data_IF_815245879745
#
_entry.id   IF_815245879745
#
_cell.length_a   1.000
_cell.length_b   1.000
_cell.length_c   1.000
_cell.angle_alpha   90.00
_cell.angle_beta   90.00
_cell.angle_gamma   90.00
#
_symmetry.space_group_name_H-M   'P 1'
#
loop_
_entity.id
_entity.type
_entity.pdbx_description
1 polymer ?
#
# COMPACT_ATOMS: atom_id res chain seq x y z
N UNK A 1 0.53 -13.34 -28.48
CA UNK A 1 -0.77 -12.84 -27.25
C UNK A 1 -1.03 -14.42 -26.88
N UNK A 2 -0.97 -14.84 -25.96
CA UNK A 2 -1.14 -15.99 -25.71
C UNK A 2 -2.19 -16.05 -24.88
N UNK A 3 -3.20 -16.49 -25.68
CA UNK A 3 -4.21 -17.09 -25.42
C UNK A 3 -4.75 -17.80 -23.73
N UNK A 4 -3.77 -17.50 -22.72
CA UNK A 4 -4.23 -18.57 -21.59
C UNK A 4 -5.45 -19.02 -21.12
N UNK A 5 -6.20 -20.16 -21.59
CA UNK A 5 -7.19 -20.56 -21.19
C UNK A 5 -8.57 -19.67 -19.86
N UNK A 6 -9.50 -19.26 -19.88
CA UNK A 6 -9.87 -18.62 -18.60
C UNK A 6 -9.70 -19.95 -17.23
N UNK A 7 -8.86 -19.30 -16.45
CA UNK A 7 -9.01 -20.27 -15.24
C UNK A 7 -10.10 -20.58 -14.13
N UNK A 8 -10.60 -21.75 -14.53
CA UNK A 8 -11.89 -21.60 -13.61
C UNK A 8 -11.80 -21.20 -12.22
N UNK A 9 -12.52 -20.39 -12.34
CA UNK A 9 -12.05 -19.47 -10.69
C UNK A 9 -12.03 -18.23 -10.58
N UNK A 10 -12.34 -17.43 -9.87
CA UNK A 10 -11.90 -15.86 -9.98
C UNK A 10 -11.54 -15.63 -8.68
N UNK A 11 -10.31 -14.71 -8.66
CA UNK A 11 -9.36 -14.38 -7.39
C UNK A 11 -10.61 -13.08 -7.17
N UNK A 12 -10.83 -12.72 -6.03
CA UNK A 12 -11.21 -11.17 -5.51
C UNK A 12 -10.17 -10.42 -4.95
N UNK A 13 -9.55 -9.54 -5.10
CA UNK A 13 -8.44 -8.93 -4.78
C UNK A 13 -9.08 -7.58 -3.76
N UNK A 14 -9.29 -7.57 -2.36
CA UNK A 14 -10.24 -6.55 -1.55
C UNK A 14 -8.96 -5.62 -1.06
N UNK A 15 -8.79 -4.37 -1.44
CA UNK A 15 -8.52 -3.36 -0.48
C UNK A 15 -8.77 -3.09 0.89
N UNK A 16 -7.71 -2.80 2.13
CA UNK A 16 -7.98 -2.85 3.10
C UNK A 16 -7.04 -2.15 3.60
N UNK A 17 -7.62 -0.87 4.46
CA UNK A 17 -7.07 0.32 5.45
C UNK A 17 -6.59 -0.25 6.37
N UNK A 18 -5.98 1.53 7.42
CA UNK A 18 -6.11 0.79 8.59
C UNK A 18 -7.19 1.38 9.73
N UNK A 19 -8.49 1.44 8.66
CA UNK A 19 -9.65 1.43 9.48
C UNK A 19 -10.13 -0.12 9.57
N UNK A 20 -9.95 -0.87 9.15
CA UNK A 20 -9.68 -1.89 8.97
C UNK A 20 -11.17 -3.11 8.30
N UNK A 21 -11.58 -3.33 8.80
CA UNK A 21 -12.58 -4.71 8.71
C UNK A 21 -14.37 -3.37 8.48
N UNK A 22 -14.10 -2.63 9.47
CA UNK A 22 -15.50 -1.82 9.08
C UNK A 22 -15.15 -0.56 7.97
N UNK A 23 -13.93 -0.12 8.13
CA UNK A 23 -14.32 0.92 6.88
C UNK A 23 -14.23 0.09 5.70
N UNK A 24 -14.32 -1.12 5.44
CA UNK A 24 -14.77 -1.92 3.95
C UNK A 24 -16.24 -1.48 3.33
N UNK A 25 -16.16 -1.37 2.68
CA UNK A 25 -17.59 -1.46 1.49
C UNK A 25 -18.38 -2.88 2.07
N UNK A 26 -19.94 -2.35 2.06
CA UNK A 26 -20.99 -3.47 1.74
C UNK A 26 -20.57 -4.86 1.30
N UNK A 27 -20.05 -4.47 -0.05
CA UNK A 27 -19.46 -5.88 -1.27
C UNK A 27 -18.49 -6.72 -0.65
N UNK A 28 -17.45 -5.77 -0.20
CA UNK A 28 -16.06 -6.38 0.38
C UNK A 28 -16.48 -7.28 1.37
N UNK A 29 -17.28 -6.73 2.37
CA UNK A 29 -17.84 -7.18 3.62
C UNK A 29 -18.63 -8.91 3.34
N UNK A 30 -19.57 -8.97 2.52
CA UNK A 30 -20.03 -9.94 2.28
C UNK A 30 -19.53 -10.97 1.62
N UNK A 31 -18.88 -10.28 0.52
CA UNK A 31 -17.40 -11.11 0.15
C UNK A 31 -16.47 -11.98 1.17
N UNK A 32 -15.86 -11.29 2.12
CA UNK A 32 -15.11 -11.76 3.27
C UNK A 32 -16.40 -12.50 3.92
N UNK A 33 -17.66 -12.56 4.57
CA UNK A 33 -17.94 -13.32 5.27
C UNK A 33 -18.35 -14.84 4.84
N UNK A 34 -17.73 -14.66 3.06
CA UNK A 34 -18.46 -16.21 2.51
C UNK A 34 -17.27 -16.59 1.57
N UNK A 35 -16.13 -16.16 2.74
CA UNK A 35 -14.82 -16.82 1.97
C UNK A 35 -14.44 -17.84 2.56
N UNK A 36 -13.88 -19.03 1.48
CA UNK A 36 -13.49 -20.67 1.85
C UNK A 36 -12.39 -20.35 2.05
N UNK A 37 -11.36 -19.13 1.58
CA UNK A 37 -10.10 -19.48 1.65
C UNK A 37 -9.59 -17.62 1.74
N UNK A 38 -8.55 -16.97 2.42
CA UNK A 38 -8.56 -15.82 2.36
C UNK A 38 -6.64 -15.95 2.37
N UNK A 39 -6.09 -15.41 1.46
CA UNK A 39 -4.72 -14.35 1.83
C UNK A 39 -4.13 -13.21 2.04
N UNK A 40 -2.89 -13.08 2.50
CA UNK A 40 -3.40 -11.75 3.02
C UNK A 40 -1.62 -10.99 3.99
N UNK A 41 -0.92 -10.18 4.06
CA UNK A 41 -0.65 -9.93 5.05
C UNK A 41 -0.67 -10.42 6.72
N UNK A 42 -0.01 -10.55 7.47
CA UNK A 42 -0.32 -11.12 8.82
C UNK A 42 -1.70 -10.06 9.31
N UNK A 43 -0.84 -8.92 9.08
CA UNK A 43 -1.27 -7.17 9.76
C UNK A 43 -2.97 -7.39 9.35
N UNK A 44 -3.27 -7.65 7.84
CA UNK A 44 -4.76 -7.93 7.23
C UNK A 44 -5.54 -8.77 7.84
N UNK A 45 -4.88 -9.59 7.93
CA UNK A 45 -5.83 -10.99 8.45
C UNK A 45 -5.85 -10.76 9.77
N UNK A 46 -5.07 -10.20 10.78
CA UNK A 46 -5.46 -9.64 12.08
C UNK A 46 -6.73 -8.67 11.93
N UNK A 47 -7.17 -7.82 11.43
CA UNK A 47 -7.97 -6.93 11.42
C UNK A 47 -9.00 -7.70 10.85
N UNK A 48 -9.56 -8.79 10.72
CA UNK A 48 -10.72 -9.47 10.63
C UNK A 48 -11.45 -10.24 11.57
N UNK A 49 -12.54 -9.82 11.28
CA UNK A 49 -13.48 -10.25 12.85
C UNK A 49 -13.32 -12.06 12.91
N UNK A 50 -13.17 -12.12 14.34
CA UNK A 50 -12.25 -13.11 15.05
C UNK A 50 -13.91 -14.61 14.58
N UNK A 51 -15.07 -14.09 14.04
CA UNK A 51 -16.04 -14.54 13.53
C UNK A 51 -16.25 -15.52 12.07
N UNK A 52 -14.97 -14.77 11.05
CA UNK A 52 -14.53 -15.21 9.43
C UNK A 52 -14.00 -16.99 10.16
N UNK A 53 -14.55 -17.86 9.30
CA UNK A 53 -14.30 -19.03 9.20
C UNK A 53 -13.80 -19.54 8.20
N UNK A 54 -13.34 -18.57 7.48
CA UNK A 54 -12.02 -18.98 6.21
C UNK A 54 -10.85 -19.63 6.34
N UNK A 55 -10.16 -20.00 5.60
CA UNK A 55 -9.02 -20.78 6.06
C UNK A 55 -8.45 -19.17 5.50
N UNK A 56 -7.41 -18.87 6.78
CA UNK A 56 -6.44 -17.95 6.58
C UNK A 56 -5.30 -18.33 6.33
N UNK A 57 -4.73 -17.36 5.35
CA UNK A 57 -3.28 -17.76 4.63
C UNK A 57 -2.31 -16.63 4.62
N UNK A 58 -1.57 -16.49 5.76
CA UNK A 58 -0.82 -15.22 5.59
C UNK A 58 0.41 -15.31 4.94
N UNK A 59 0.85 -14.43 4.23
CA UNK A 59 2.09 -14.22 3.08
C UNK A 59 3.17 -14.97 3.36
N UNK A 60 4.10 -15.86 2.43
CA UNK A 60 5.11 -16.74 2.50
C UNK A 60 6.40 -16.30 1.89
N UNK A 61 7.60 -15.75 2.53
CA UNK A 61 8.71 -14.72 1.98
C UNK A 61 9.54 -16.52 0.90
N UNK A 62 9.68 -16.23 -0.30
CA UNK A 62 9.39 -14.68 -1.44
C UNK A 62 8.45 -14.92 -1.42
N UNK A 63 7.69 -13.70 -2.13
CA UNK A 63 6.68 -13.25 -1.92
C UNK A 63 6.15 -14.79 -3.28
N UNK A 64 6.36 -14.51 -4.12
CA UNK A 64 6.50 -15.46 -5.56
C UNK A 64 5.88 -17.14 -5.00
N UNK A 65 6.25 -17.38 -3.84
CA UNK A 65 6.30 -18.84 -3.37
C UNK A 65 4.75 -18.79 -2.97
N UNK A 66 3.75 -17.76 -2.66
CA UNK A 66 2.39 -17.76 -2.78
C UNK A 66 1.48 -18.13 -4.47
N UNK A 67 2.23 -18.18 -4.87
CA UNK A 67 1.36 -18.06 -6.19
C UNK A 67 0.76 -19.51 -6.55
N UNK A 68 1.56 -20.53 -6.48
CA UNK A 68 1.30 -21.63 -6.52
C UNK A 68 -0.29 -22.06 -5.56
N UNK A 69 0.12 -22.09 -3.79
CA UNK A 69 -0.55 -22.11 -2.77
C UNK A 69 -2.27 -21.34 -3.56
N UNK A 70 -2.35 -19.96 -3.85
CA UNK A 70 -3.17 -19.40 -4.66
C UNK A 70 -3.83 -20.04 -5.78
N UNK A 71 -3.35 -20.43 -7.08
CA UNK A 71 -3.40 -21.71 -7.99
C UNK A 71 -4.23 -22.62 -7.52
N UNK A 72 -3.92 -23.72 -5.98
CA UNK A 72 -4.09 -24.63 -6.16
C UNK A 72 -5.85 -24.44 -5.13
N UNK A 73 -6.03 -23.28 -5.02
CA UNK A 73 -7.18 -23.02 -3.97
C UNK A 73 -8.36 -21.93 -5.09
N UNK A 74 -8.03 -22.08 -6.41
CA UNK A 74 -8.93 -21.31 -7.34
C UNK A 74 -10.27 -22.28 -7.53
N UNK A 75 -10.46 -23.26 -7.41
CA UNK A 75 -11.70 -23.64 -7.36
C UNK A 75 -12.83 -23.28 -6.12
N UNK A 76 -11.77 -22.60 -5.05
CA UNK A 76 -12.87 -22.15 -3.92
C UNK A 76 -12.97 -20.71 -3.97
N UNK A 77 -12.72 -20.07 -5.51
CA UNK A 77 -12.48 -18.46 -5.64
C UNK A 77 -12.02 -17.91 -4.27
N UNK A 78 -10.65 -17.85 -3.93
CA UNK A 78 -9.61 -17.58 -3.20
C UNK A 78 -10.07 -15.79 -2.84
N UNK A 79 -10.39 -15.07 -1.87
CA UNK A 79 -9.98 -13.81 -1.58
C UNK A 79 -8.59 -13.35 -0.84
N UNK A 80 -8.34 -11.88 -1.50
CA UNK A 80 -6.35 -11.57 -0.89
C UNK A 80 -7.02 -10.63 -0.67
N UNK A 81 -6.64 -10.31 0.28
CA UNK A 81 -6.63 -8.88 1.16
C UNK A 81 -4.88 -7.93 0.90
N UNK A 82 -5.33 -7.08 0.42
CA UNK A 82 -4.13 -6.50 0.36
C UNK A 82 -4.40 -4.63 0.86
N UNK A 83 -3.09 -3.71 0.94
CA UNK A 83 -3.28 -2.50 1.34
C UNK A 83 -3.80 -1.12 0.47
N UNK A 84 -4.55 -0.45 0.99
CA UNK A 84 -5.59 0.36 0.50
C UNK A 84 -5.53 -0.17 -1.20
N UNK A 85 -5.69 0.50 -2.58
CA UNK A 85 -5.87 0.12 -3.58
C UNK A 85 -4.65 -0.91 -4.21
N UNK A 86 -5.12 -1.99 -4.11
CA UNK A 86 -4.46 -2.93 -4.76
C UNK A 86 -3.76 -2.39 -6.06
N UNK A 87 -4.11 -2.21 -6.68
CA UNK A 87 -3.64 -1.76 -8.42
C UNK A 87 -2.45 -0.28 -7.99
N UNK A 88 -2.15 0.36 -7.32
CA UNK A 88 -1.62 1.23 -6.93
C UNK A 88 -0.49 0.94 -5.88
N UNK A 89 0.56 0.77 -6.37
CA UNK A 89 1.72 0.46 -5.91
C UNK A 89 1.26 -1.34 -5.26
N UNK A 90 0.60 -1.62 -5.52
CA UNK A 90 0.24 -2.69 -4.45
C UNK A 90 0.22 -4.60 -5.18
N UNK A 91 -0.02 -5.38 -4.30
CA UNK A 91 0.07 -6.66 -4.64
C UNK A 91 -0.84 -7.10 -6.32
N UNK A 92 -2.03 -6.33 -6.69
CA UNK A 92 -2.92 -6.68 -7.87
C UNK A 92 -2.05 -6.48 -8.70
N UNK A 93 -1.51 -5.73 -9.22
CA UNK A 93 -0.38 -5.79 -10.61
C UNK A 93 0.34 -7.41 -10.79
N UNK A 94 0.45 -7.47 -9.57
CA UNK A 94 1.68 -8.98 -9.27
C UNK A 94 0.75 -9.99 -9.65
N UNK A 95 -0.56 -10.28 -8.94
CA UNK A 95 -1.21 -11.43 -9.65
C UNK A 95 -1.79 -11.18 -10.82
N UNK A 96 -1.89 -9.50 -11.31
CA UNK A 96 -2.38 -9.58 -12.66
C UNK A 96 -1.65 -10.44 -13.65
N UNK A 97 -0.40 -9.90 -13.47
CA UNK A 97 0.74 -10.42 -14.78
C UNK A 97 1.09 -11.77 -14.27
N UNK A 98 0.56 -12.66 -13.26
CA UNK A 98 0.31 -13.73 -12.63
C UNK A 98 -0.74 -14.95 -13.87
N UNK A 99 -1.59 -14.46 -12.95
CA UNK A 99 -3.12 -15.16 -13.41
C UNK A 99 -3.78 -14.11 -14.93
N UNK A 100 -3.30 -13.41 -14.88
CA UNK A 100 -3.88 -13.34 -16.17
C UNK A 100 -5.32 -12.23 -15.80
N UNK A 101 -5.19 -10.82 -16.46
CA UNK A 101 -6.58 -9.53 -16.01
C UNK A 101 -7.79 -10.26 -16.07
N UNK A 102 -8.17 -11.13 -16.84
CA UNK A 102 -9.69 -11.83 -16.47
C UNK A 102 -9.80 -12.86 -15.62
N UNK A 103 -9.26 -13.22 -14.71
CA UNK A 103 -8.92 -14.17 -13.47
C UNK A 103 -9.22 -13.47 -12.78
N UNK A 104 -8.83 -12.09 -12.54
CA UNK A 104 -8.83 -11.26 -11.35
C UNK A 104 -10.05 -9.76 -10.94
N UNK A 105 -10.83 -10.28 -10.12
CA UNK A 105 -11.60 -8.93 -9.65
C UNK A 105 -11.31 -8.23 -8.25
N UNK A 106 -10.86 -6.58 -8.61
CA UNK A 106 -10.15 -6.19 -7.73
C UNK A 106 -11.48 -5.04 -7.33
N UNK A 107 -11.14 -4.95 -5.90
CA UNK A 107 -12.40 -4.28 -5.20
C UNK A 107 -11.04 -3.42 -4.60
N UNK A 108 -11.30 -2.09 -4.75
CA UNK A 108 -9.97 -0.92 -3.86
C UNK A 108 -10.75 -0.29 -2.51
N UNK A 109 -10.23 -0.51 -1.85
CA UNK A 109 -10.36 0.99 -0.89
C UNK A 109 -9.11 2.10 -0.96
N UNK A 110 -9.71 3.34 -0.27
CA UNK A 110 -8.79 4.41 -0.21
C UNK A 110 -6.67 4.25 -0.55
N UNK A 111 -6.53 4.39 -1.01
CA UNK A 111 -4.92 4.17 -0.96
C UNK A 111 -4.31 5.16 0.21
N UNK A 112 -3.44 4.62 0.70
CA UNK A 112 -2.52 5.78 1.64
C UNK A 112 -2.37 7.16 0.95
N UNK A 113 -2.10 7.27 -0.35
CA UNK A 113 -1.86 8.39 -1.49
C UNK A 113 -2.93 9.15 -1.61
N UNK A 114 -4.22 8.18 -1.80
CA UNK A 114 -5.59 9.55 -1.42
C UNK A 114 -5.82 10.09 -0.82
N UNK A 115 -5.46 9.11 0.80
CA UNK A 115 -5.52 9.14 2.35
C UNK A 115 -4.82 10.88 2.39
N UNK A 116 -3.29 10.88 2.21
CA UNK A 116 -2.72 12.23 2.38
C UNK A 116 -2.94 12.97 1.34
N UNK A 117 -3.05 13.11 0.13
CA UNK A 117 -3.82 14.12 -0.58
C UNK A 117 -4.66 14.64 -0.17
N UNK A 118 -5.81 14.12 0.49
CA UNK A 118 -7.50 14.54 0.88
C UNK A 118 -6.73 15.38 2.78
N UNK A 119 -5.58 14.94 3.31
CA UNK A 119 -5.36 15.44 4.69
C UNK A 119 -4.22 16.80 4.46
N UNK A 120 -3.92 17.05 3.08
CA UNK A 120 -3.10 18.25 2.49
C UNK A 120 -3.87 18.96 1.69
N UNK A 121 -5.58 18.98 1.42
CA UNK A 121 -6.17 19.51 0.89
C UNK A 121 -5.26 19.39 -1.02
N UNK A 122 -4.75 18.67 -1.28
CA UNK A 122 -4.18 18.39 -2.95
C UNK A 122 -5.28 17.87 -3.47
N UNK A 123 -4.58 18.31 -4.64
CA UNK A 123 -5.84 17.61 -6.05
C UNK A 123 -4.50 16.67 -6.40
N UNK A 124 -5.08 15.65 -6.48
CA UNK A 124 -3.97 14.45 -6.22
C UNK A 124 -3.32 14.30 -7.90
N UNK A 125 -4.14 14.76 -9.04
CA UNK A 125 -4.05 15.26 -10.35
C UNK A 125 -2.87 16.04 -10.55
N UNK A 126 -2.48 16.80 -9.51
CA UNK A 126 -1.16 18.17 -9.72
C UNK A 126 -0.30 17.00 -8.76
N UNK A 127 -0.07 16.52 -8.34
CA UNK A 127 0.33 15.81 -7.48
C UNK A 127 1.40 14.66 -8.11
N UNK A 128 3.12 14.91 -8.18
CA UNK A 128 3.61 13.67 -8.75
C UNK A 128 3.48 12.59 -7.36
N UNK A 129 3.81 11.48 -7.93
CA UNK A 129 3.37 10.50 -6.68
C UNK A 129 4.43 9.01 -7.17
N UNK A 130 5.38 8.92 -6.02
CA UNK A 130 6.56 7.40 -5.93
C UNK A 130 6.46 7.18 -5.05
N UNK A 131 7.21 5.65 -5.21
CA UNK A 131 7.58 4.92 -4.37
C UNK A 131 8.97 4.39 -4.03
N UNK A 132 9.07 4.82 -2.62
CA UNK A 132 10.79 4.50 -2.23
C UNK A 132 10.90 2.87 -1.74
N UNK A 133 9.71 2.10 -1.91
CA UNK A 133 9.74 1.06 -1.09
C UNK A 133 10.34 -0.15 -2.23
N UNK A 134 11.28 -0.87 -1.69
CA UNK A 134 11.92 -1.70 -3.01
C UNK A 134 12.67 -0.96 -4.08
N UNK A 135 12.81 0.30 -4.47
CA UNK A 135 13.56 1.51 -5.27
C UNK A 135 14.38 1.79 -4.78
N UNK A 136 15.56 2.16 -5.73
CA UNK A 136 16.60 3.11 -5.32
C UNK A 136 16.33 4.11 -5.07
N UNK A 137 16.35 4.93 -3.87
CA UNK A 137 15.91 6.28 -3.76
C UNK A 137 16.38 7.60 -4.11
N UNK A 138 17.69 7.36 -5.27
CA UNK A 138 17.82 8.44 -5.96
C UNK A 138 16.89 9.05 -7.69
N UNK A 139 15.55 7.94 -7.43
CA UNK A 139 14.68 8.64 -7.80
C UNK A 139 13.76 10.04 -7.59
N UNK A 140 14.06 10.16 -6.35
CA UNK A 140 13.15 11.40 -5.66
C UNK A 140 13.76 12.58 -6.65
N UNK A 141 15.07 12.73 -6.78
CA UNK A 141 15.60 14.16 -7.25
C UNK A 141 15.00 14.06 -8.40
N UNK A 142 14.76 13.28 -9.71
CA UNK A 142 14.13 13.91 -10.47
C UNK A 142 13.04 14.35 -10.88
N UNK A 143 11.78 14.32 -9.50
CA UNK A 143 10.93 14.65 -9.42
C UNK A 143 10.76 16.10 -8.40
N UNK A 144 11.98 16.49 -8.18
CA UNK A 144 11.93 17.68 -7.30
C UNK A 144 11.73 19.05 -7.81
N UNK A 145 11.37 19.52 -7.68
CA UNK A 145 11.15 20.71 -8.82
C UNK A 145 10.18 22.35 -8.03
N UNK A 146 10.53 23.33 -8.16
CA UNK A 146 10.11 24.49 -7.22
C UNK A 146 8.61 24.41 -7.16
N UNK A 147 8.20 24.50 -5.87
CA UNK A 147 6.80 24.53 -5.95
C UNK A 147 5.93 23.23 -6.11
N UNK A 148 6.66 21.97 -6.25
CA UNK A 148 6.35 20.70 -6.67
C UNK A 148 5.50 20.16 -5.21
N UNK A 149 4.47 19.77 -5.53
CA UNK A 149 3.70 18.93 -4.62
C UNK A 149 4.44 17.43 -5.38
N UNK A 150 4.47 16.53 -4.42
CA UNK A 150 5.15 15.31 -4.31
C UNK A 150 4.44 14.35 -3.17
N UNK A 151 4.05 13.33 -3.42
CA UNK A 151 3.89 12.40 -2.40
C UNK A 151 4.68 11.26 -2.68
N UNK A 152 5.54 10.96 -1.48
CA UNK A 152 6.14 9.69 -1.34
C UNK A 152 6.05 8.67 -0.50
N UNK A 153 5.68 7.12 -0.92
CA UNK A 153 5.86 5.97 -0.36
C UNK A 153 6.87 5.33 0.45
N UNK A 154 6.70 5.60 1.78
CA UNK A 154 7.99 4.73 2.66
C UNK A 154 8.07 3.57 2.70
N UNK A 155 9.79 3.07 2.53
CA UNK A 155 10.08 1.65 2.65
C UNK A 155 10.48 1.69 3.34
N UNK A 156 10.25 2.58 5.09
CA UNK A 156 10.41 1.76 6.50
C UNK A 156 10.59 3.72 7.04
N UNK A 157 10.62 3.14 8.09
CA UNK A 157 10.66 4.75 9.49
C UNK A 157 11.38 5.21 9.32
N UNK A 158 13.29 5.10 8.44
CA UNK A 158 14.17 5.69 7.77
C UNK A 158 13.85 6.25 7.02
N UNK A 159 13.11 6.24 6.18
CA UNK A 159 12.97 6.87 4.82
C UNK A 159 12.61 8.30 4.98
N UNK A 160 12.07 8.35 6.13
CA UNK A 160 11.88 10.30 5.93
C UNK A 160 12.73 11.18 6.18
N UNK A 161 13.88 10.71 7.24
CA UNK A 161 15.16 11.28 7.34
C UNK A 161 16.09 11.55 5.93
N UNK A 162 16.70 10.32 5.53
CA UNK A 162 16.75 9.88 4.18
C UNK A 162 16.25 11.06 3.25
N UNK A 163 14.72 11.30 2.99
CA UNK A 163 14.39 12.05 1.79
C UNK A 163 14.77 13.37 2.40
N UNK A 164 14.86 14.16 3.76
CA UNK A 164 15.34 15.36 4.45
C UNK A 164 16.61 15.71 3.79
N UNK A 165 17.41 15.14 4.14
CA UNK A 165 18.54 15.02 3.36
C UNK A 165 19.02 15.07 2.25
N UNK A 166 18.17 14.47 1.42
CA UNK A 166 18.34 14.66 -0.01
C UNK A 166 17.53 15.71 -0.81
N UNK A 167 16.32 15.91 0.15
CA UNK A 167 15.96 18.13 0.03
C UNK A 167 16.91 19.23 0.32
N UNK A 168 17.30 18.96 1.57
CA UNK A 168 18.95 19.49 1.69
C UNK A 168 20.01 19.84 0.90
N UNK A 169 20.48 18.88 0.51
CA UNK A 169 21.70 18.55 -0.63
C UNK A 169 21.10 19.51 -2.08
N UNK A 170 19.93 18.93 -2.47
CA UNK A 170 19.37 19.76 -3.68
C UNK A 170 19.26 21.10 -3.42
N UNK A 171 19.02 21.51 -2.23
CA UNK A 171 18.94 23.08 -1.83
C UNK A 171 17.27 23.25 -1.64
N UNK A 172 16.74 22.40 -1.34
CA UNK A 172 15.00 22.33 -0.43
C UNK A 172 14.84 22.53 0.93
N UNK A 173 16.03 22.52 1.45
CA UNK A 173 16.28 23.13 2.59
C UNK A 173 14.59 23.03 3.56
N UNK A 174 14.26 24.54 2.99
CA UNK A 174 12.83 24.69 3.79
C UNK A 174 11.53 24.59 3.42
N UNK A 175 11.08 23.12 2.16
CA UNK A 175 10.57 22.42 1.94
C UNK A 175 9.82 21.59 3.03
N UNK A 176 8.29 22.20 3.70
CA UNK A 176 7.61 21.84 4.38
C UNK A 176 7.47 20.23 3.90
N UNK A 177 8.04 18.96 4.81
CA UNK A 177 7.88 18.00 4.69
C UNK A 177 6.47 17.16 5.66
N UNK A 178 5.55 16.99 5.38
CA UNK A 178 4.11 16.02 6.05
C UNK A 178 4.75 14.62 6.02
N UNK A 179 4.67 13.84 7.54
CA UNK A 179 4.79 12.54 7.63
C UNK A 179 3.56 11.97 7.86
N UNK A 180 3.03 11.43 7.29
CA UNK A 180 1.52 10.85 7.32
C UNK A 180 1.63 9.36 7.67
N UNK A 181 1.28 9.37 9.14
CA UNK A 181 1.06 8.01 9.52
C UNK A 181 -0.02 7.16 10.16
N UNK A 182 -0.57 5.97 9.61
CA UNK A 182 -1.55 5.24 9.62
C UNK A 182 -2.63 5.87 9.46
N UNK A 183 -2.92 6.36 8.38
CA UNK A 183 -3.63 6.99 7.67
C UNK A 183 -5.07 6.36 7.78
N UNK A 184 -6.30 6.86 8.09
CA UNK A 184 -7.60 6.35 8.15
C UNK A 184 -8.23 5.64 9.18
N UNK A 185 -6.92 5.43 10.11
CA UNK A 185 -7.15 4.32 11.16
C UNK A 185 -6.86 5.41 12.73
N UNK A 186 -7.45 4.66 13.85
CA UNK A 186 -7.63 5.64 15.17
C UNK A 186 -6.20 6.16 15.86
N UNK A 187 -5.24 5.26 15.12
CA UNK A 187 -3.82 5.81 15.47
C UNK A 187 -3.20 6.99 14.28
N UNK A 188 -4.36 7.64 13.85
CA UNK A 188 -3.60 8.86 12.37
C UNK A 188 -2.51 9.56 13.07
N UNK A 189 -1.51 9.97 12.92
CA UNK A 189 -0.36 10.85 12.60
C UNK A 189 0.15 11.53 11.78
N UNK A 190 -0.14 13.13 11.74
CA UNK A 190 0.17 13.89 10.67
C UNK A 190 1.18 14.96 11.49
N UNK A 191 2.65 14.71 11.13
CA UNK A 191 3.77 15.79 11.07
C UNK A 191 4.52 16.24 10.69
N UNK A 192 4.27 17.63 10.60
CA UNK A 192 4.70 19.06 9.23
C UNK A 192 5.97 19.32 10.12
N UNK A 193 7.18 19.66 9.09
CA UNK A 193 8.14 20.05 9.50
C UNK A 193 9.35 20.35 8.13
N UNK A 194 10.05 21.44 8.48
CA UNK A 194 10.73 22.06 6.71
C UNK A 194 11.89 20.53 6.90
N UNK A 195 12.08 20.28 5.92
CA UNK A 195 13.26 19.26 5.63
C UNK A 195 14.60 19.49 6.78
N UNK A 196 15.05 20.70 6.78
CA UNK A 196 16.04 20.90 7.40
C UNK A 196 16.20 20.38 9.02
N UNK A 197 14.84 20.68 9.50
CA UNK A 197 14.36 20.14 10.66
C UNK A 197 13.87 18.82 11.17
N UNK A 198 13.68 18.05 9.94
CA UNK A 198 13.57 16.67 10.24
C UNK A 198 15.00 16.12 9.76
N UNK A 199 15.89 16.57 9.20
CA UNK A 199 17.01 16.23 8.79
C UNK A 199 18.22 16.16 10.05
N UNK A 200 17.90 17.65 10.83
CA UNK A 200 18.70 17.49 12.39
C UNK A 200 18.10 16.70 13.62
N UNK A 201 16.48 16.43 13.23
CA UNK A 201 16.32 15.73 14.75
C UNK A 201 16.39 14.03 13.77
N UNK A 202 17.03 13.78 12.79
CA UNK A 202 16.94 12.30 12.53
C UNK A 202 18.85 12.10 12.98
N UNK A 203 19.48 13.01 13.30
CA UNK A 203 20.91 12.95 12.96
C UNK A 203 21.39 13.35 14.89
N UNK A 204 19.90 13.44 15.56
CA UNK A 204 19.55 13.03 16.86
C UNK A 204 19.44 12.04 17.64
N UNK A 205 18.88 11.10 16.72
CA UNK A 205 18.48 9.95 17.07
C UNK A 205 19.32 8.60 17.53
N UNK A 206 19.34 8.30 18.67
CA UNK A 206 19.95 6.98 18.74
C UNK A 206 19.78 5.82 17.61
N UNK A 207 20.33 5.07 16.84
CA UNK A 207 20.03 3.62 16.51
C UNK A 207 19.08 2.73 17.09
N UNK A 208 17.99 2.96 16.84
CA UNK A 208 16.94 2.00 17.29
C UNK A 208 17.19 0.23 17.00
#
# INVERSE_FOLDING_TARGET
MNEQSPLNGKITVIGIGEDGYDGLSTIARQILETASVIFGGKRHIDMLPGSNIATQNSWITPFEANMPLIEDCLDQNPVILASGDPMFFGVGNTLVNYFGSRSINVIPHPSSISLAAARMGWALAECDVITLHGRDPEILRSHLRPRGKLITLSADGSTPALVAVMLCEAGYDQSHMTICERLGGTEERITTQTAQTWQSTATSMPDV
#
